data_IF_127596410318
#
_entry.id   IF_127596410318
#
_cell.length_a   1.000
_cell.length_b   1.000
_cell.length_c   1.000
_cell.angle_alpha   90.00
_cell.angle_beta   90.00
_cell.angle_gamma   90.00
#
_symmetry.space_group_name_H-M   'P 1'
#
loop_
_entity.id
_entity.type
_entity.pdbx_description
1 polymer ?
#
# COMPACT_ATOMS: atom_id res chain seq x y z
N UNK A 1 -31.87 10.20 -5.30
CA UNK A 1 -30.51 10.75 -5.19
C UNK A 1 -29.66 9.54 -4.30
N UNK A 2 -28.42 9.24 -5.17
CA UNK A 2 -27.83 7.82 -4.59
C UNK A 2 -27.10 8.51 -3.29
N UNK A 3 -27.62 7.34 -2.16
CA UNK A 3 -26.53 7.01 -1.10
C UNK A 3 -25.37 5.71 -1.56
N UNK A 4 -24.48 6.23 -2.46
CA UNK A 4 -23.53 4.94 -2.52
C UNK A 4 -22.51 5.75 -1.45
N UNK A 5 -22.69 5.19 -0.18
CA UNK A 5 -21.70 4.98 0.90
C UNK A 5 -20.12 4.78 0.22
N UNK A 6 -19.57 5.39 1.04
CA UNK A 6 -17.69 5.46 0.49
C UNK A 6 -17.19 4.17 0.89
N UNK A 7 -18.06 2.93 1.76
CA UNK A 7 -18.11 2.04 2.35
C UNK A 7 -17.75 0.64 0.84
N UNK A 8 -18.76 0.90 0.04
CA UNK A 8 -19.54 0.18 -1.20
C UNK A 8 -18.46 0.83 -2.56
N UNK A 9 -17.81 1.59 -2.49
CA UNK A 9 -16.66 1.45 -3.30
C UNK A 9 -15.46 0.36 -3.37
N UNK A 10 -15.43 -0.77 -4.22
CA UNK A 10 -14.49 -1.12 -4.67
C UNK A 10 -13.03 -0.67 -5.28
N UNK A 11 -12.29 0.09 -3.94
CA UNK A 11 -10.68 0.82 -4.23
C UNK A 11 -9.82 -0.29 -4.73
N UNK A 12 -9.28 0.39 -6.20
CA UNK A 12 -8.74 -1.07 -6.75
C UNK A 12 -7.65 -0.89 -6.23
N UNK A 13 -6.74 -1.54 -5.72
CA UNK A 13 -5.33 -1.57 -5.26
C UNK A 13 -4.15 -0.44 -5.66
N UNK A 14 -4.76 0.02 -7.90
CA UNK A 14 -3.99 0.63 -8.55
C UNK A 14 -3.71 2.19 -7.99
N UNK A 15 -5.60 2.01 -7.79
CA UNK A 15 -6.30 3.18 -7.43
C UNK A 15 -5.96 3.76 -5.79
N UNK A 16 -5.26 2.60 -5.20
CA UNK A 16 -4.76 3.00 -3.91
C UNK A 16 -3.40 3.49 -4.05
N UNK A 17 -2.52 2.68 -4.68
CA UNK A 17 -1.55 2.82 -5.19
C UNK A 17 -1.01 4.69 -5.96
N UNK A 18 -2.02 4.54 -6.57
CA UNK A 18 -1.94 6.17 -7.50
C UNK A 18 -2.52 7.25 -6.11
N UNK A 19 -2.95 7.18 -5.13
CA UNK A 19 -3.40 8.53 -4.33
C UNK A 19 -2.56 8.44 -3.43
N UNK A 20 -1.46 7.03 -2.86
CA UNK A 20 -0.74 7.09 -1.98
C UNK A 20 0.36 7.78 -3.02
N UNK A 21 0.53 7.47 -4.22
CA UNK A 21 1.96 8.61 -4.65
C UNK A 21 1.60 9.25 -4.95
N UNK A 22 0.27 9.87 -5.05
CA UNK A 22 0.05 11.51 -4.99
C UNK A 22 0.62 12.10 -4.13
N UNK A 23 0.21 11.80 -2.99
CA UNK A 23 0.75 12.02 -1.56
C UNK A 23 1.86 12.35 -0.94
N UNK A 24 2.86 10.91 -1.69
CA UNK A 24 3.89 11.02 -1.59
C UNK A 24 4.29 12.54 -1.98
N UNK A 25 4.31 12.37 -3.81
CA UNK A 25 4.81 13.46 -4.14
C UNK A 25 4.31 14.61 -3.36
N UNK A 26 3.64 15.64 -2.92
CA UNK A 26 2.77 16.60 -1.86
C UNK A 26 3.39 17.04 -1.28
N UNK A 27 3.93 15.64 -0.23
CA UNK A 27 4.81 15.77 0.59
C UNK A 27 6.31 16.09 0.36
N UNK A 28 6.68 15.38 -0.70
CA UNK A 28 8.23 15.76 -0.91
C UNK A 28 8.31 17.14 -1.34
N UNK A 29 7.31 17.53 -2.47
CA UNK A 29 7.82 18.68 -3.07
C UNK A 29 7.36 19.59 -2.07
N UNK A 30 6.32 19.62 -0.84
CA UNK A 30 6.72 20.19 0.23
C UNK A 30 7.46 20.96 0.86
N UNK A 31 8.48 19.64 1.34
CA UNK A 31 9.49 19.57 2.04
C UNK A 31 10.76 20.45 1.39
N UNK A 32 10.71 20.13 -0.41
CA UNK A 32 11.89 20.31 -0.94
C UNK A 32 11.61 21.92 -1.06
N UNK A 33 10.55 22.59 -1.52
CA UNK A 33 10.38 24.19 -1.16
C UNK A 33 10.22 24.56 0.06
N UNK A 34 9.54 24.15 1.15
CA UNK A 34 9.97 24.87 2.36
C UNK A 34 11.62 24.75 2.83
N UNK A 35 12.58 23.83 2.36
CA UNK A 35 13.82 24.04 2.34
C UNK A 35 14.12 24.94 1.44
N UNK A 36 13.77 25.23 0.41
CA UNK A 36 14.39 26.16 -0.70
C UNK A 36 13.96 27.67 0.10
N UNK A 37 12.81 27.75 0.35
CA UNK A 37 12.10 28.91 1.41
C UNK A 37 13.11 29.23 2.67
N UNK A 38 14.04 28.77 2.85
CA UNK A 38 15.03 28.63 4.18
C UNK A 38 13.61 28.37 5.69
N UNK A 39 12.44 27.99 5.49
CA UNK A 39 11.75 27.73 6.41
C UNK A 39 11.93 26.54 7.02
N UNK A 40 12.85 25.69 6.73
CA UNK A 40 12.92 23.83 7.34
C UNK A 40 14.73 23.91 7.11
N UNK A 41 15.62 23.05 7.42
CA UNK A 41 16.34 22.46 7.45
C UNK A 41 16.18 20.97 6.94
N UNK A 42 16.23 20.52 5.71
CA UNK A 42 15.93 19.73 4.98
C UNK A 42 17.40 18.54 5.07
N UNK A 43 17.09 17.44 5.77
CA UNK A 43 17.57 16.20 5.91
C UNK A 43 17.24 15.16 5.15
N UNK A 44 17.96 15.09 4.04
CA UNK A 44 17.71 13.86 2.91
C UNK A 44 16.64 12.62 3.15
N UNK A 45 16.86 12.10 4.72
CA UNK A 45 16.46 11.43 5.43
C UNK A 45 15.15 11.33 5.88
N UNK A 46 14.74 12.55 6.03
CA UNK A 46 12.96 13.16 5.75
C UNK A 46 12.30 12.40 4.81
N UNK A 47 12.84 12.36 3.58
CA UNK A 47 12.40 11.75 2.02
C UNK A 47 11.83 10.43 2.20
N UNK A 48 12.81 9.78 2.72
CA UNK A 48 13.51 8.50 2.96
C UNK A 48 12.34 7.89 3.88
N UNK A 49 12.32 8.67 5.00
CA UNK A 49 11.20 8.32 6.09
C UNK A 49 10.13 8.31 6.15
N UNK A 50 9.31 9.62 5.21
CA UNK A 50 8.26 9.68 4.43
C UNK A 50 8.11 8.78 3.38
N UNK A 51 9.15 8.10 2.77
CA UNK A 51 8.48 7.50 1.64
C UNK A 51 8.09 6.01 2.26
N UNK A 52 8.77 5.71 3.29
CA UNK A 52 8.85 4.26 4.09
C UNK A 52 7.58 4.28 4.77
N UNK A 53 7.33 5.46 5.27
CA UNK A 53 6.05 5.26 6.08
C UNK A 53 5.06 5.42 5.65
N UNK A 54 5.04 5.74 3.68
CA UNK A 54 3.31 5.81 2.70
C UNK A 54 3.77 4.49 2.24
N UNK A 55 4.85 3.46 1.91
CA UNK A 55 5.10 2.19 1.59
C UNK A 55 4.10 1.64 3.28
N UNK A 56 4.22 1.60 4.22
CA UNK A 56 3.21 1.01 5.42
C UNK A 56 2.10 1.74 5.76
N UNK A 57 1.77 2.70 5.13
CA UNK A 57 0.43 3.21 4.94
C UNK A 57 -0.48 2.37 3.91
N UNK A 58 0.23 2.37 2.37
CA UNK A 58 -0.13 1.60 1.19
C UNK A 58 -0.58 0.05 1.87
N UNK A 59 0.00 -0.64 2.41
CA UNK A 59 0.62 -1.80 2.96
C UNK A 59 -0.98 -1.93 3.74
N UNK A 60 -1.43 -1.32 4.81
CA UNK A 60 -2.04 -1.49 5.76
C UNK A 60 -3.69 -1.47 5.22
N UNK A 61 -3.48 -0.31 4.36
CA UNK A 61 -5.15 0.09 3.69
C UNK A 61 -5.18 -1.04 2.60
N UNK A 62 -4.16 -1.57 1.75
CA UNK A 62 -4.31 -2.66 0.79
C UNK A 62 -4.70 -3.76 1.47
N UNK A 63 -4.49 -4.32 2.79
CA UNK A 63 -4.51 -5.31 3.36
C UNK A 63 -6.43 -5.55 3.90
N UNK A 64 -6.64 -3.89 4.03
CA UNK A 64 -8.04 -3.80 4.87
C UNK A 64 -9.12 -3.56 3.81
N UNK A 65 -8.96 -3.35 2.52
CA UNK A 65 -9.93 -3.12 1.41
C UNK A 65 -10.13 -4.68 1.00
N UNK A 66 -9.06 -5.36 1.08
CA UNK A 66 -9.02 -6.67 0.14
C UNK A 66 -9.77 -7.44 1.24
N UNK A 67 -10.02 -7.34 2.38
CA UNK A 67 -11.47 -8.20 2.87
C UNK A 67 -12.39 -7.63 2.38
N UNK A 68 -12.62 -6.26 2.11
CA UNK A 68 -14.12 -5.76 1.29
C UNK A 68 -14.33 -6.37 -0.11
N UNK A 69 -13.22 -7.13 -0.92
CA UNK A 69 -13.32 -7.45 -2.83
C UNK A 69 -13.64 -8.78 -2.62
N UNK A 70 -14.67 -9.00 -3.45
CA UNK A 70 -15.15 -10.52 -4.06
C UNK A 70 -14.62 -11.30 -4.48
N UNK A 71 -13.43 -10.77 -5.63
CA UNK A 71 -12.68 -11.56 -6.57
C UNK A 71 -11.17 -11.57 -5.42
N UNK A 72 -11.06 -12.34 -4.62
CA UNK A 72 -9.86 -12.61 -4.08
C UNK A 72 -8.34 -12.92 -4.77
N UNK A 73 -8.51 -13.29 -5.94
CA UNK A 73 -7.33 -13.62 -6.52
C UNK A 73 -6.88 -12.28 -7.70
N UNK A 74 -7.81 -12.27 -8.04
CA UNK A 74 -7.63 -10.45 -8.60
C UNK A 74 -7.15 -9.35 -7.83
N UNK A 75 -7.60 -9.44 -6.86
CA UNK A 75 -6.94 -8.56 -6.05
C UNK A 75 -6.02 -8.87 -5.62
N UNK A 76 -5.44 -10.11 -4.84
CA UNK A 76 -4.55 -10.34 -4.37
C UNK A 76 -3.23 -9.50 -5.81
N UNK A 77 -3.20 -10.53 -6.96
CA UNK A 77 -2.52 -10.50 -7.80
C UNK A 77 -2.20 -8.73 -8.26
N UNK A 78 -3.35 -8.15 -8.46
CA UNK A 78 -3.58 -6.55 -8.45
C UNK A 78 -2.92 -5.74 -7.42
N UNK A 79 -2.77 -6.09 -6.06
CA UNK A 79 -2.21 -5.70 -5.11
C UNK A 79 -0.94 -6.03 -5.35
N UNK A 80 -0.25 -6.46 -5.30
CA UNK A 80 1.48 -7.31 -5.63
C UNK A 80 1.83 -6.52 -6.79
N UNK A 81 1.41 -6.30 -8.51
CA UNK A 81 1.71 -5.37 -8.98
C UNK A 81 1.79 -3.74 -9.01
N UNK A 82 0.67 -3.04 -8.11
CA UNK A 82 0.32 -2.35 -7.17
C UNK A 82 1.55 -2.07 -6.69
N UNK A 83 1.66 -2.75 -5.52
CA UNK A 83 2.64 -2.69 -4.24
C UNK A 83 4.65 -2.41 -4.95
N UNK A 84 4.72 -3.44 -6.07
CA UNK A 84 5.81 -3.21 -6.87
C UNK A 84 6.35 -1.91 -7.38
N UNK A 85 4.91 -1.34 -8.33
CA UNK A 85 5.16 0.10 -9.10
C UNK A 85 5.52 0.87 -7.74
N UNK A 86 4.34 0.78 -6.84
CA UNK A 86 4.90 2.08 -6.33
C UNK A 86 6.15 2.32 -5.01
N UNK A 87 6.43 1.12 -5.00
CA UNK A 87 8.28 0.51 -4.41
C UNK A 87 8.96 1.58 -5.29
N UNK A 88 9.35 1.29 -6.73
CA UNK A 88 10.37 1.22 -7.58
C UNK A 88 9.77 3.00 -7.58
N UNK A 89 8.52 3.36 -7.86
CA UNK A 89 8.44 4.64 -8.48
C UNK A 89 8.64 5.68 -7.28
N UNK A 90 8.60 5.27 -5.64
CA UNK A 90 9.14 6.07 -4.39
C UNK A 90 10.39 5.67 -4.11
N UNK A 91 11.02 4.50 -4.64
CA UNK A 91 12.50 4.99 -4.44
C UNK A 91 13.33 5.78 -5.78
N UNK A 92 13.20 5.93 -6.79
CA UNK A 92 13.67 6.33 -7.68
C UNK A 92 13.32 7.92 -7.55
N UNK A 93 11.85 8.40 -6.84
CA UNK A 93 11.89 9.93 -7.04
C UNK A 93 12.55 10.26 -5.88
N UNK A 94 12.45 9.44 -4.65
CA UNK A 94 13.38 10.11 -3.41
C UNK A 94 14.75 9.52 -3.79
N UNK A 95 15.33 8.60 -4.70
CA UNK A 95 16.87 9.06 -5.07
C UNK A 95 16.95 10.22 -6.16
N UNK A 96 16.05 10.71 -6.60
CA UNK A 96 15.77 11.99 -7.23
C UNK A 96 15.99 13.18 -6.79
N UNK A 97 15.08 13.17 -6.03
CA UNK A 97 15.29 14.71 -4.82
C UNK A 97 16.49 14.45 -4.20
N UNK A 98 17.10 13.52 -3.21
CA UNK A 98 18.06 13.41 -2.12
C UNK A 98 19.54 13.54 -3.00
N UNK A 99 19.58 12.66 -3.78
CA UNK A 99 20.91 12.10 -4.48
C UNK A 99 21.30 10.91 -4.12
N UNK A 100 20.65 10.71 -3.13
CA UNK A 100 20.78 9.29 -2.22
C UNK A 100 20.43 8.17 -2.64
N UNK A 101 21.28 7.02 -2.45
CA UNK A 101 20.76 6.06 -3.56
C UNK A 101 20.10 4.94 -2.65
N UNK A 102 19.51 3.83 -2.91
CA UNK A 102 18.61 2.94 -2.18
C UNK A 102 19.47 2.42 -0.86
N UNK A 103 20.19 2.02 -1.75
CA UNK A 103 21.16 1.10 -0.64
C UNK A 103 21.84 1.99 0.59
N UNK A 104 22.23 3.18 -0.25
CA UNK A 104 22.94 4.22 1.05
C UNK A 104 22.15 4.94 1.91
N UNK A 105 20.52 4.27 1.60
CA UNK A 105 19.68 5.05 2.88
C UNK A 105 19.70 4.40 4.04
N UNK A 106 20.57 3.55 4.63
CA UNK A 106 20.93 2.81 5.77
C UNK A 106 19.53 2.20 6.51
N UNK A 107 19.31 2.44 7.42
CA UNK A 107 18.23 1.81 7.83
C UNK A 107 16.79 1.79 6.79
N UNK A 108 16.59 2.98 5.88
CA UNK A 108 15.03 2.49 5.44
C UNK A 108 15.32 1.73 4.17
N UNK A 109 16.85 1.48 3.69
CA UNK A 109 16.53 0.09 2.77
C UNK A 109 16.51 -0.94 3.33
N UNK A 110 16.63 -1.15 4.59
CA UNK A 110 16.17 -2.30 5.52
C UNK A 110 15.04 -2.77 5.48
N UNK A 111 14.15 -1.54 6.06
CA UNK A 111 12.88 -1.16 6.32
C UNK A 111 11.96 -1.64 5.23
N UNK A 112 12.42 -1.01 3.75
CA UNK A 112 11.59 -1.35 2.44
C UNK A 112 11.75 -2.98 2.40
N UNK A 113 12.73 -3.50 2.82
CA UNK A 113 13.07 -5.40 2.60
C UNK A 113 11.97 -5.68 3.36
N UNK A 114 12.10 -5.75 4.46
CA UNK A 114 11.06 -6.07 5.67
C UNK A 114 9.86 -5.85 5.78
N UNK A 115 8.99 -4.85 4.97
CA UNK A 115 8.07 -4.43 4.25
C UNK A 115 7.06 -4.96 3.23
N UNK A 116 8.05 -5.39 2.25
CA UNK A 116 7.97 -6.09 1.15
C UNK A 116 7.58 -7.23 1.55
N UNK A 117 8.64 -8.28 2.59
CA UNK A 117 8.40 -9.42 3.06
C UNK A 117 7.15 -9.34 4.44
N UNK A 118 7.10 -8.40 4.96
CA UNK A 118 5.37 -8.25 5.49
C UNK A 118 4.25 -8.11 4.93
N UNK A 119 4.40 -7.34 3.57
CA UNK A 119 3.07 -7.33 2.93
C UNK A 119 2.92 -8.47 1.94
N UNK A 120 3.91 -9.31 1.71
CA UNK A 120 3.45 -10.38 0.77
C UNK A 120 2.97 -11.65 2.35
N UNK A 121 3.54 -11.47 3.54
CA UNK A 121 2.58 -12.65 4.76
C UNK A 121 1.44 -12.08 4.50
N UNK A 122 0.92 -10.51 4.51
CA UNK A 122 -0.54 -9.92 4.93
C UNK A 122 -1.61 -10.30 3.98
N UNK A 123 -0.54 -10.35 2.75
CA UNK A 123 -1.69 -10.43 1.67
C UNK A 123 -2.07 -12.07 1.50
N UNK A 124 -1.08 -13.01 1.48
CA UNK A 124 -1.06 -14.59 2.16
C UNK A 124 -2.26 -15.05 3.17
N UNK A 125 -2.03 -14.25 4.25
CA UNK A 125 -3.18 -14.97 6.00
C UNK A 125 -4.73 -13.90 5.12
N UNK A 126 -4.52 -12.88 4.18
CA UNK A 126 -5.80 -12.53 4.03
C UNK A 126 -6.04 -13.21 2.76
N UNK A 127 -5.66 -13.73 2.04
CA UNK A 127 -6.07 -14.91 0.92
C UNK A 127 -6.76 -16.29 1.56
N UNK A 128 -6.17 -16.51 2.58
CA UNK A 128 -6.27 -17.98 3.34
C UNK A 128 -7.79 -17.28 4.21
N UNK A 129 -8.05 -16.44 4.90
CA UNK A 129 -8.93 -15.90 5.56
C UNK A 129 -10.22 -15.91 4.81
N UNK A 130 -9.37 -15.66 3.82
CA UNK A 130 -10.93 -15.30 2.64
C UNK A 130 -11.83 -16.91 2.10
N UNK A 131 -10.62 -17.67 2.02
CA UNK A 131 -10.76 -19.29 1.86
C UNK A 131 -11.77 -19.99 2.45
N UNK A 132 -11.17 -19.82 3.91
CA UNK A 132 -11.99 -20.11 5.12
C UNK A 132 -13.47 -19.88 5.36
N UNK A 133 -13.48 -18.55 4.98
CA UNK A 133 -15.09 -18.27 5.26
C UNK A 133 -15.81 -18.75 3.83
N UNK A 134 -14.95 -18.44 2.31
CA UNK A 134 -16.36 -19.36 1.32
C UNK A 134 -16.43 -20.54 1.76
N UNK A 135 -15.46 -21.55 2.20
CA UNK A 135 -15.93 -22.73 2.80
C UNK A 135 -17.02 -23.06 3.93
N UNK A 136 -16.53 -21.97 5.06
CA UNK A 136 -18.05 -22.30 5.84
C UNK A 136 -19.34 -21.76 5.32
N UNK A 137 -18.63 -20.61 4.35
CA UNK A 137 -20.61 -20.39 3.52
C UNK A 137 -21.36 -21.34 2.86
N UNK A 138 -20.23 -22.08 2.25
CA UNK A 138 -20.40 -22.95 1.48
C UNK A 138 -21.00 -24.59 1.91
N UNK A 139 -20.04 -24.81 3.09
CA UNK A 139 -20.82 -25.64 3.79
C UNK A 139 -22.63 -25.59 4.44
N UNK A 140 -22.78 -24.18 4.86
CA UNK A 140 -23.87 -23.64 5.93
C UNK A 140 -24.80 -24.01 4.53
N UNK A 141 -24.47 -23.26 3.63
CA UNK A 141 -25.61 -23.45 2.06
C UNK A 141 -25.83 -24.68 2.05
N UNK A 142 -24.83 -26.01 2.40
CA UNK A 142 -25.17 -27.42 1.90
C UNK A 142 -26.22 -28.26 2.72
N UNK A 143 -26.06 -27.66 4.02
CA UNK A 143 -26.60 -28.25 5.40
C UNK A 143 -28.13 -27.70 5.21
N UNK A 144 -28.65 -26.25 4.49
CA UNK A 144 -29.90 -26.29 4.57
C UNK A 144 -30.44 -26.20 3.45
N UNK A 145 -29.93 -26.89 1.97
CA UNK A 145 -30.48 -27.46 0.84
C UNK A 145 -30.81 -29.33 1.41
N UNK A 146 -30.36 -29.55 2.49
CA UNK A 146 -30.45 -31.56 2.97
C UNK A 146 -31.93 -31.11 4.06
N UNK A 147 -32.36 -29.71 4.15
CA UNK A 147 -33.76 -30.11 5.40
C UNK A 147 -34.68 -29.75 3.93
#
# INVERSE_FOLDING_TARGET
>A
MSKTSIYQREVTPMVQAAIVFGLILVIFFGLYFGHLLRWYAFDPMDIWLVGTAMMLFYILFNCIFGFNNENITTYFRNSIYSYIVLVVATCLISQWITKVSVFDAKTYSWILVVFSIVYLIFMTVLGLIKKIVSLAIKQDKKLQNED
#
